data_IF_776522600855
#
_entry.id   IF_776522600855
#
_cell.length_a   1.000
_cell.length_b   1.000
_cell.length_c   1.000
_cell.angle_alpha   90.00
_cell.angle_beta   90.00
_cell.angle_gamma   90.00
#
_symmetry.space_group_name_H-M   'P 1'
#
loop_
_entity.id
_entity.type
_entity.pdbx_description
1 polymer ?
#
# COMPACT_ATOMS: atom_id res chain seq x y z
N UNK A 1 -9.43 -22.15 34.22
CA UNK A 1 -10.03 -22.63 32.78
C UNK A 1 -9.12 -21.49 31.86
N UNK A 2 -8.00 -21.33 32.36
CA UNK A 2 -7.22 -19.59 31.82
C UNK A 2 -6.56 -20.30 30.41
N UNK A 3 -5.76 -21.44 30.89
CA UNK A 3 -4.26 -22.16 30.26
C UNK A 3 -5.10 -21.97 28.44
N UNK A 4 -6.39 -23.14 28.27
CA UNK A 4 -7.00 -23.34 27.48
C UNK A 4 -7.22 -21.74 26.66
N UNK A 5 -7.64 -20.79 26.89
CA UNK A 5 -8.19 -19.67 26.62
C UNK A 5 -6.69 -19.11 25.75
N UNK A 6 -5.80 -19.20 26.67
CA UNK A 6 -4.47 -18.02 26.40
C UNK A 6 -3.67 -18.86 25.29
N UNK A 7 -3.35 -20.25 25.11
CA UNK A 7 -3.10 -20.54 24.28
C UNK A 7 -4.15 -20.92 22.91
N UNK A 8 -5.54 -20.53 23.08
CA UNK A 8 -6.23 -20.45 21.36
C UNK A 8 -6.17 -18.98 21.26
N UNK A 9 -5.80 -17.53 21.89
CA UNK A 9 -5.50 -16.64 21.90
C UNK A 9 -4.28 -16.16 21.03
N UNK A 10 -3.08 -17.25 21.61
CA UNK A 10 -1.88 -17.19 21.25
C UNK A 10 -1.67 -17.73 19.35
N UNK A 11 -2.45 -18.65 19.83
CA UNK A 11 -3.19 -19.56 18.34
C UNK A 11 -3.21 -18.91 17.33
N UNK A 12 -4.74 -18.07 17.42
CA UNK A 12 -5.24 -16.87 16.55
C UNK A 12 -4.50 -15.60 16.16
N UNK A 13 -3.28 -15.06 17.18
CA UNK A 13 -2.78 -13.83 17.02
C UNK A 13 -1.60 -14.40 16.07
N UNK A 14 -0.93 -15.78 16.16
CA UNK A 14 -0.20 -16.33 15.25
C UNK A 14 -0.91 -16.55 13.93
N UNK A 15 -2.12 -16.96 13.27
CA UNK A 15 -2.62 -16.98 12.16
C UNK A 15 -2.89 -16.08 11.80
N UNK A 16 -3.01 -14.95 12.57
CA UNK A 16 -3.65 -13.47 11.77
C UNK A 16 -2.15 -12.85 10.90
N UNK A 17 -0.79 -12.82 12.32
CA UNK A 17 0.40 -12.20 11.58
C UNK A 17 0.84 -12.91 10.27
N UNK A 18 0.70 -14.54 10.10
CA UNK A 18 0.78 -15.08 8.88
C UNK A 18 -0.04 -14.60 8.21
N UNK A 19 -1.20 -14.20 7.75
CA UNK A 19 -2.13 -13.55 6.81
C UNK A 19 -1.71 -12.21 6.56
N UNK A 20 -1.44 -11.38 7.78
CA UNK A 20 -0.62 -9.95 7.20
C UNK A 20 0.63 -10.16 7.12
N UNK A 21 1.31 -11.17 6.86
CA UNK A 21 2.89 -11.28 6.43
C UNK A 21 2.44 -11.96 4.87
N UNK A 22 1.43 -12.36 4.66
CA UNK A 22 1.34 -13.21 2.53
C UNK A 22 0.55 -12.08 2.57
N UNK A 23 -0.09 -11.09 3.02
CA UNK A 23 -0.43 -10.02 2.38
C UNK A 23 0.63 -9.15 2.05
N UNK A 24 1.30 -8.59 3.02
CA UNK A 24 2.33 -7.62 2.60
C UNK A 24 3.07 -8.34 1.65
N UNK A 25 3.82 -9.43 1.40
CA UNK A 25 4.15 -10.44 0.06
C UNK A 25 3.74 -10.19 -1.00
N UNK A 26 2.34 -10.32 -1.13
CA UNK A 26 1.73 -10.01 -2.16
C UNK A 26 1.97 -9.21 -2.73
N UNK A 27 1.62 -7.69 -1.16
CA UNK A 27 1.26 -6.29 -1.89
C UNK A 27 2.93 -5.96 -2.47
N UNK A 28 3.86 -6.46 -1.76
CA UNK A 28 5.35 -5.95 -2.45
C UNK A 28 5.63 -6.69 -3.48
N UNK A 29 5.22 -7.67 -4.14
CA UNK A 29 5.71 -8.42 -5.23
C UNK A 29 4.61 -7.77 -6.45
N UNK A 30 3.55 -7.27 -6.12
CA UNK A 30 2.95 -6.61 -6.74
C UNK A 30 3.35 -5.13 -7.10
N UNK A 31 4.25 -4.25 -5.84
CA UNK A 31 4.55 -3.50 -6.24
C UNK A 31 5.98 -3.24 -6.95
N UNK A 32 6.54 -4.33 -6.72
CA UNK A 32 7.93 -4.59 -7.73
C UNK A 32 7.84 -4.99 -8.96
N UNK A 33 6.41 -5.20 -9.71
CA UNK A 33 6.41 -5.59 -11.16
C UNK A 33 5.84 -4.57 -11.43
N UNK A 34 5.10 -3.19 -10.42
CA UNK A 34 4.39 -2.00 -10.93
C UNK A 34 6.07 -0.89 -11.20
N UNK A 35 7.20 -0.86 -10.68
CA UNK A 35 8.31 -0.28 -10.40
C UNK A 35 8.86 -0.61 -12.13
N UNK A 36 9.08 -2.77 -12.27
CA UNK A 36 9.44 -2.63 -13.35
C UNK A 36 9.22 -2.36 -14.22
N UNK A 37 7.45 -2.32 -14.46
CA UNK A 37 6.98 -1.74 -15.81
C UNK A 37 7.19 -0.62 -16.24
N UNK A 38 6.54 0.66 -15.07
CA UNK A 38 7.33 2.15 -15.28
C UNK A 38 8.84 1.75 -15.06
N UNK A 39 9.76 1.69 -14.88
CA UNK A 39 11.24 1.84 -15.58
C UNK A 39 11.26 0.99 -16.68
N UNK A 40 11.05 0.33 -17.23
CA UNK A 40 10.85 -0.35 -18.47
C UNK A 40 10.13 0.75 -19.95
N UNK A 41 9.26 1.37 -19.17
CA UNK A 41 8.61 2.83 -19.96
C UNK A 41 9.84 3.92 -20.05
N UNK A 42 10.66 4.01 -18.97
CA UNK A 42 11.92 4.94 -19.20
C UNK A 42 12.27 5.01 -19.45
N UNK A 43 13.09 3.30 -20.05
CA UNK A 43 14.52 3.37 -20.67
C UNK A 43 14.08 3.24 -21.47
N UNK A 44 12.51 2.71 -22.43
CA UNK A 44 12.33 3.03 -23.71
C UNK A 44 12.05 4.46 -24.12
N UNK A 45 11.97 5.22 -23.68
CA UNK A 45 11.57 6.80 -23.73
C UNK A 45 10.01 6.41 -24.13
N UNK A 46 9.39 5.76 -23.64
CA UNK A 46 7.48 5.80 -23.98
C UNK A 46 7.06 6.55 -22.56
N UNK A 47 7.37 7.81 -23.04
CA UNK A 47 6.99 8.78 -21.95
C UNK A 47 5.43 9.05 -21.71
N UNK A 48 4.96 9.11 -22.74
CA UNK A 48 3.16 9.01 -22.77
C UNK A 48 2.79 7.34 -21.96
N UNK A 49 3.24 5.96 -22.13
CA UNK A 49 2.79 5.05 -21.29
C UNK A 49 3.30 5.25 -19.93
N UNK A 50 4.31 5.83 -19.92
CA UNK A 50 4.95 6.06 -18.27
C UNK A 50 4.49 6.79 -17.63
N UNK A 51 3.65 7.69 -17.84
CA UNK A 51 2.11 8.67 -17.25
C UNK A 51 1.27 7.80 -17.04
N UNK A 52 0.76 7.34 -18.04
CA UNK A 52 -0.48 6.31 -17.65
C UNK A 52 -0.23 5.22 -17.21
N UNK A 53 0.82 4.51 -16.55
CA UNK A 53 1.17 3.94 -15.59
C UNK A 53 1.14 4.40 -14.25
N UNK A 54 1.96 6.04 -14.17
CA UNK A 54 2.10 6.35 -12.96
C UNK A 54 0.37 6.26 -12.65
N UNK A 55 -0.67 7.12 -13.65
CA UNK A 55 -2.02 7.59 -13.10
C UNK A 55 -2.68 6.02 -12.90
N UNK A 56 -2.43 4.87 -13.00
CA UNK A 56 -3.26 3.60 -13.02
C UNK A 56 -2.67 3.28 -11.10
N UNK A 57 -1.75 3.72 -11.34
CA UNK A 57 -1.41 3.43 -9.37
C UNK A 57 -1.95 4.36 -8.76
N UNK A 58 -1.64 5.88 -8.69
CA UNK A 58 -2.13 6.85 -7.84
C UNK A 58 -3.55 7.48 -8.09
N UNK A 59 -4.17 6.62 -9.80
CA UNK A 59 -5.14 7.13 -9.99
C UNK A 59 -6.64 7.03 -9.63
N UNK A 60 -7.88 7.54 -9.32
CA UNK A 60 -8.65 7.37 -8.68
C UNK A 60 -9.31 5.96 -8.07
N UNK A 61 -8.98 5.25 -7.20
CA UNK A 61 -9.55 3.97 -6.69
C UNK A 61 -10.58 4.15 -6.48
N UNK A 62 -11.51 3.28 -7.63
CA UNK A 62 -12.41 2.87 -8.40
C UNK A 62 -13.40 2.62 -6.57
N UNK A 63 -14.40 4.08 -6.19
CA UNK A 63 -15.08 4.01 -5.15
C UNK A 63 -16.51 3.00 -5.79
N UNK A 64 -16.44 1.80 -5.25
CA UNK A 64 -17.56 0.66 -6.62
C UNK A 64 -17.72 -0.42 -5.73
N UNK A 65 -17.13 -0.43 -4.64
CA UNK A 65 -17.55 -1.84 -3.60
C UNK A 65 -17.78 -1.45 -2.25
N UNK A 66 -18.92 -1.22 -1.70
CA UNK A 66 -18.47 -0.61 0.41
C UNK A 66 -17.92 -1.40 0.58
N UNK A 67 -16.75 -1.49 1.31
CA UNK A 67 -16.16 -2.40 1.81
C UNK A 67 -15.96 -1.08 3.59
N UNK A 68 -16.77 -1.86 4.25
CA UNK A 68 -17.32 -1.37 5.35
C UNK A 68 -15.88 -1.40 6.39
N UNK A 69 -15.24 0.21 6.00
CA UNK A 69 -14.51 0.97 6.49
C UNK A 69 -14.13 0.82 8.12
N UNK A 70 -13.27 -0.20 8.64
CA UNK A 70 -12.51 0.44 10.32
C UNK A 70 -11.91 2.07 9.98
N UNK A 71 -12.32 2.57 10.53
CA UNK A 71 -11.93 4.26 10.43
C UNK A 71 -10.55 3.78 11.15
N UNK A 72 -9.51 3.71 11.45
CA UNK A 72 -8.35 4.28 12.22
C UNK A 72 -7.83 5.32 11.49
N UNK A 73 -8.35 6.41 12.08
CA UNK A 73 -7.52 8.04 12.17
C UNK A 73 -6.22 7.88 12.40
N UNK A 74 -5.37 7.63 11.59
CA UNK A 74 -3.89 7.93 11.53
C UNK A 74 -3.80 7.77 9.93
N UNK A 75 -2.78 9.01 9.34
CA UNK A 75 -2.26 8.92 8.09
C UNK A 75 -2.58 10.16 7.20
N UNK A 76 -3.60 11.19 7.33
CA UNK A 76 -3.81 12.48 7.24
C UNK A 76 -2.51 13.58 7.24
N UNK A 77 -1.40 13.09 7.88
CA UNK A 77 -0.64 13.80 8.32
C UNK A 77 1.00 14.02 7.02
N UNK A 78 0.66 12.97 6.31
CA UNK A 78 2.48 12.59 5.43
C UNK A 78 2.12 13.22 3.81
N UNK A 79 0.55 13.71 3.71
CA UNK A 79 0.91 14.24 2.47
C UNK A 79 0.81 16.02 2.31
N UNK A 80 0.80 16.22 3.25
CA UNK A 80 1.00 17.56 3.68
C UNK A 80 1.98 18.26 3.92
N UNK A 81 3.04 17.40 4.49
CA UNK A 81 4.22 17.94 4.85
C UNK A 81 5.58 18.18 3.67
N UNK A 82 5.33 16.78 3.07
CA UNK A 82 5.92 17.05 1.34
C UNK A 82 6.04 18.08 0.56
N UNK A 83 4.95 18.66 0.90
CA UNK A 83 4.45 19.79 -0.62
C UNK A 83 5.16 21.24 -0.27
N UNK A 84 5.28 21.47 1.71
CA UNK A 84 5.68 22.26 2.23
C UNK A 84 7.51 22.62 1.97
N UNK A 85 8.02 21.31 2.15
CA UNK A 85 9.38 20.98 2.01
C UNK A 85 10.21 21.19 0.73
N UNK A 86 9.09 21.71 -0.38
CA UNK A 86 9.93 21.84 -1.81
C UNK A 86 9.84 23.47 -1.85
N UNK A 87 9.03 24.11 -1.42
CA UNK A 87 8.80 25.87 -1.51
C UNK A 87 9.71 26.65 -0.38
N UNK A 88 10.24 25.92 0.14
CA UNK A 88 11.58 26.18 1.45
C UNK A 88 12.76 25.94 0.48
N UNK A 89 13.58 25.76 -0.50
CA UNK A 89 14.58 25.64 -0.85
C UNK A 89 14.67 26.84 -1.51
N UNK A 90 15.85 27.93 -1.12
CA UNK A 90 16.16 29.32 -1.79
C UNK A 90 16.83 28.80 -3.37
#
# INVERSE_FOLDING_TARGET
MDLRTDATKTAFLRCHRLLQQRLREMQDAWMIRKAEEIQGYADRNEMKNFFKAIKAIYGPRMKGTASLHNTSDRDIANSEALGRALQKCP
#
